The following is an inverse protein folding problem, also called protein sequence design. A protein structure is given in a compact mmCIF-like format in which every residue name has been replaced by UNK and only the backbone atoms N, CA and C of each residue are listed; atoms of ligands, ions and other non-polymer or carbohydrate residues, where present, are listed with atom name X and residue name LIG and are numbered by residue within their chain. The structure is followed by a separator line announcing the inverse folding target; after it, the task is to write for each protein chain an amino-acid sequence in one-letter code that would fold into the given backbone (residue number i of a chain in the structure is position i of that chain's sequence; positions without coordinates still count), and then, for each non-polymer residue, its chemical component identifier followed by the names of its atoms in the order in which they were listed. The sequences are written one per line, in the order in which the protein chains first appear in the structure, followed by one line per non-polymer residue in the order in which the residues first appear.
data_IF_829008299931
#
_entry.id   IF_829008299931
#
_cell.length_a   1.000
_cell.length_b   1.000
_cell.length_c   1.000
_cell.angle_alpha   90.00
_cell.angle_beta   90.00
_cell.angle_gamma   90.00
#
_symmetry.space_group_name_H-M   'P 1'
#
loop_
_entity.id
_entity.type
_entity.pdbx_description
1 polymer ?
#
# COMPACT_ATOMS: atom_id res chain seq x y z
N UNK A 1 -7.62 6.43 -22.37
CA UNK A 1 -6.76 6.46 -20.94
C UNK A 1 -7.50 7.65 -20.20
N UNK A 2 -7.88 6.41 -18.71
CA UNK A 2 -8.46 7.47 -18.50
C UNK A 2 -7.32 8.37 -17.23
N UNK A 3 -7.68 9.70 -17.12
CA UNK A 3 -6.65 10.36 -16.02
C UNK A 3 -6.79 10.24 -14.76
N UNK A 4 -7.20 8.99 -14.10
CA UNK A 4 -7.01 8.49 -13.15
C UNK A 4 -5.90 8.43 -12.16
N UNK A 5 -5.43 8.75 -11.18
CA UNK A 5 -4.22 8.25 -10.09
C UNK A 5 -3.76 7.38 -10.08
N UNK A 6 -2.75 6.27 -10.23
CA UNK A 6 -2.59 5.29 -10.33
C UNK A 6 -2.47 4.47 -9.12
N UNK A 7 -2.82 3.11 -8.30
CA UNK A 7 -2.50 2.75 -7.32
C UNK A 7 -1.98 1.31 -7.62
N UNK A 8 -1.32 0.78 -6.54
CA UNK A 8 -0.93 -0.88 -6.19
C UNK A 8 -1.71 -0.77 -4.76
N UNK A 9 -2.37 -2.34 -5.29
CA UNK A 9 -2.70 -3.05 -3.81
C UNK A 9 -2.07 -3.56 -3.11
N UNK A 10 -1.72 -3.86 -2.05
CA UNK A 10 -0.76 -4.71 -1.20
C UNK A 10 -1.33 -5.24 -0.34
N UNK A 11 -0.86 -6.70 0.31
CA UNK A 11 -1.57 -7.90 1.11
C UNK A 11 -0.24 -8.77 1.84
N UNK A 12 -0.42 -9.24 2.93
CA UNK A 12 0.03 -10.36 3.78
C UNK A 12 -0.66 -11.45 3.53
N UNK A 13 -0.39 -12.35 2.78
CA UNK A 13 -1.02 -13.79 2.73
C UNK A 13 -1.41 -14.50 3.97
N UNK A 14 0.26 -14.25 4.73
CA UNK A 14 0.22 -15.00 6.24
C UNK A 14 -1.13 -14.36 7.37
N UNK A 15 -0.95 -12.77 6.84
CA UNK A 15 -2.38 -12.05 7.57
C UNK A 15 -3.60 -12.48 7.04
N UNK A 16 -3.82 -12.64 5.59
CA UNK A 16 -5.02 -12.70 4.94
C UNK A 16 -5.67 -14.13 5.21
N UNK A 17 -4.58 -14.76 5.27
CA UNK A 17 -4.95 -16.81 5.01
C UNK A 17 -5.94 -17.16 4.14
N UNK A 18 -7.17 -17.45 4.51
CA UNK A 18 -8.42 -17.66 3.92
C UNK A 18 -9.13 -16.70 3.01
N UNK A 19 -8.76 -15.51 3.75
CA UNK A 19 -9.40 -14.36 2.82
C UNK A 19 -9.04 -13.27 2.31
N UNK A 20 -7.56 -14.17 1.93
CA UNK A 20 -7.19 -13.42 1.13
C UNK A 20 -7.69 -12.99 -0.56
N UNK A 21 -8.06 -13.75 -1.51
CA UNK A 21 -9.48 -13.57 -2.16
C UNK A 21 -10.39 -12.47 -1.83
N UNK A 22 -11.31 -12.46 -0.56
CA UNK A 22 -12.12 -11.15 -0.71
C UNK A 22 -11.24 -9.87 0.07
N UNK A 23 -10.38 -10.10 0.20
CA UNK A 23 -9.35 -9.04 0.50
C UNK A 23 -8.59 -8.35 -0.57
N UNK A 24 -8.37 -8.81 -1.50
CA UNK A 24 -8.05 -8.45 -2.72
C UNK A 24 -9.04 -7.85 -3.66
N UNK A 25 -10.54 -8.39 -3.77
CA UNK A 25 -11.62 -7.79 -4.32
C UNK A 25 -12.21 -6.66 -2.78
N UNK A 26 -11.88 -6.91 -2.00
CA UNK A 26 -11.72 -5.25 -0.97
C UNK A 26 -11.18 -4.55 -1.65
N UNK A 27 -9.83 -4.34 -1.60
CA UNK A 27 -8.86 -3.09 -2.23
C UNK A 27 -9.22 -2.85 -3.61
N UNK A 28 -9.72 -4.04 -4.70
CA UNK A 28 -10.44 -3.30 -5.78
C UNK A 28 -11.47 -2.59 -5.70
N UNK A 29 -12.78 -3.23 -4.93
CA UNK A 29 -13.39 -2.54 -4.58
C UNK A 29 -13.10 -0.99 -4.16
N UNK A 30 -12.59 -0.49 -3.40
CA UNK A 30 -11.61 0.53 -2.50
C UNK A 30 -11.09 1.36 -3.49
N UNK A 31 -10.38 0.63 -4.35
CA UNK A 31 -9.33 1.48 -5.40
C UNK A 31 -10.65 2.18 -6.37
N UNK A 32 -11.66 1.37 -6.96
CA UNK A 32 -12.90 2.06 -7.26
C UNK A 32 -13.86 3.45 -7.27
N UNK A 33 -13.69 3.21 -5.50
CA UNK A 33 -14.55 4.04 -4.95
C UNK A 33 -13.98 5.17 -4.34
N UNK A 34 -12.51 4.87 -4.43
CA UNK A 34 -11.66 6.18 -3.96
C UNK A 34 -10.94 7.19 -5.63
N UNK A 35 -11.72 6.29 -6.72
CA UNK A 35 -11.02 6.86 -7.96
C UNK A 35 -9.81 6.88 -8.68
N UNK A 36 -8.63 5.25 -8.01
CA UNK A 36 -7.68 5.25 -8.38
C UNK A 36 -7.96 4.14 -9.61
N UNK A 37 -6.53 3.98 -10.58
CA UNK A 37 -6.50 2.73 -11.46
C UNK A 37 -5.94 2.41 -10.55
N UNK A 38 -6.10 0.70 -10.25
CA UNK A 38 -5.27 -0.47 -9.77
C UNK A 38 -4.75 -0.68 -10.72
N UNK A 39 -3.19 -0.76 -10.78
CA UNK A 39 -2.54 -1.60 -11.54
C UNK A 39 -2.05 -3.10 -11.28
N UNK A 40 -1.94 -3.14 -10.05
CA UNK A 40 -2.25 -5.05 -9.81
C UNK A 40 -1.84 -4.78 -8.04
N UNK A 41 -2.37 -6.24 -7.93
CA UNK A 41 -2.39 -6.17 -6.24
C UNK A 41 -0.77 -7.06 -6.15
N UNK A 42 -0.38 -6.65 -4.97
CA UNK A 42 1.05 -7.25 -4.61
C UNK A 42 0.95 -8.28 -3.46
N UNK A 43 1.40 -9.65 -3.54
CA UNK A 43 1.18 -10.52 -2.27
C UNK A 43 2.54 -10.77 -1.67
N UNK A 44 2.78 -10.73 -0.25
CA UNK A 44 4.01 -10.95 0.40
C UNK A 44 3.33 -12.10 1.16
N UNK A 45 4.29 -13.07 1.66
CA UNK A 45 3.98 -14.31 2.48
C UNK A 45 4.95 -13.96 3.72
N UNK A 46 5.03 -14.43 4.62
CA UNK A 46 6.02 -14.95 5.87
C UNK A 46 7.25 -15.02 5.48
N UNK A 47 7.40 -15.61 4.19
CA UNK A 47 8.62 -15.62 3.84
C UNK A 47 9.87 -14.80 3.32
N UNK A 48 8.69 -13.69 2.52
CA UNK A 48 9.16 -12.63 2.16
C UNK A 48 9.92 -11.37 3.21
N UNK A 49 11.25 -11.62 3.05
CA UNK A 49 11.96 -10.50 3.84
C UNK A 49 12.12 -9.15 3.11
N UNK A 50 12.43 -8.52 3.79
CA UNK A 50 12.30 -7.08 3.56
C UNK A 50 11.17 -6.23 2.74
N UNK A 51 9.71 -6.57 3.48
CA UNK A 51 8.12 -6.45 2.91
C UNK A 51 8.62 -4.79 2.28
N UNK A 52 8.80 -4.08 3.30
CA UNK A 52 8.95 -2.63 2.64
C UNK A 52 9.72 -2.32 1.89
N UNK A 53 10.94 -2.39 1.69
CA UNK A 53 12.05 -1.88 0.81
C UNK A 53 11.36 -2.58 -0.39
N UNK A 54 10.95 -4.01 -0.86
CA UNK A 54 10.72 -4.63 -1.96
C UNK A 54 9.19 -3.74 -2.24
N UNK A 55 8.35 -3.32 -1.26
CA UNK A 55 6.89 -2.42 -1.84
C UNK A 55 7.28 -1.24 -2.44
N UNK A 56 8.44 -0.27 -1.94
CA UNK A 56 8.82 0.92 -2.37
C UNK A 56 9.25 0.70 -3.74
N UNK A 57 10.37 -0.52 -3.85
CA UNK A 57 10.92 -0.65 -5.41
C UNK A 57 9.71 -1.20 -6.55
N UNK A 58 8.91 -1.74 -5.91
CA UNK A 58 7.74 -2.15 -6.86
C UNK A 58 7.31 -0.76 -7.04
N UNK A 59 6.80 -0.02 -6.09
CA UNK A 59 5.75 1.65 -6.87
C UNK A 59 6.81 2.59 -7.11
N UNK A 60 8.38 2.33 -7.21
CA UNK A 60 8.86 2.98 -8.49
C UNK A 60 8.83 2.28 -9.56
N UNK A 61 8.85 1.15 -9.86
CA UNK A 61 8.57 0.41 -10.51
C UNK A 61 7.58 0.38 -11.86
N UNK A 62 6.31 0.36 -10.48
CA UNK A 62 4.70 0.60 -11.21
C UNK A 62 4.93 2.36 -11.57
N UNK A 63 5.46 3.31 -11.31
CA UNK A 63 5.26 4.53 -11.32
C UNK A 63 3.77 4.97 -10.48
N UNK A 64 3.56 4.26 -9.55
CA UNK A 64 2.25 4.86 -8.75
C UNK A 64 2.57 5.68 -7.29
N UNK A 65 1.70 6.13 -6.96
CA UNK A 65 2.05 7.23 -5.98
C UNK A 65 0.92 6.96 -4.64
N UNK A 66 0.05 5.57 -4.57
CA UNK A 66 -1.09 5.58 -3.65
C UNK A 66 -0.87 4.09 -3.68
N UNK A 67 -0.64 3.64 -2.58
CA UNK A 67 -0.79 2.07 -1.81
C UNK A 67 -2.47 1.61 -1.03
N UNK A 68 -3.17 0.77 -1.74
CA UNK A 68 -4.31 0.26 -0.86
C UNK A 68 -3.97 -0.79 -0.15
N UNK A 69 -4.24 -1.25 1.00
CA UNK A 69 -4.11 -2.37 1.81
C UNK A 69 -5.47 -2.43 2.41
N UNK A 70 -5.79 -3.92 3.30
CA UNK A 70 -6.83 -4.04 3.76
C UNK A 70 -7.20 -3.49 5.19
N UNK A 71 -5.92 -3.50 6.16
CA UNK A 71 -5.28 -2.76 7.35
C UNK A 71 -4.31 -2.46 7.58
N UNK A 72 -3.71 -2.40 8.35
CA UNK A 72 -2.59 -1.95 9.02
C UNK A 72 -1.71 -3.21 9.38
N UNK A 73 -2.40 -4.57 9.82
CA UNK A 73 -1.92 -5.45 10.47
C UNK A 73 -0.96 -6.17 9.53
N UNK A 74 -1.53 -5.87 7.97
CA UNK A 74 -0.52 -6.38 6.83
C UNK A 74 0.81 -5.48 7.14
N UNK A 75 1.37 -5.09 8.04
CA UNK A 75 2.76 -4.38 8.01
C UNK A 75 3.08 -4.98 9.24
N UNK A 76 4.52 -5.41 9.22
CA UNK A 76 5.31 -5.90 10.36
C UNK A 76 4.48 -5.72 11.50
N UNK A 77 5.17 -4.35 11.99
CA UNK A 77 4.89 -3.85 13.14
C UNK A 77 3.56 -3.28 13.51
N UNK A 78 1.88 -3.26 12.95
CA UNK A 78 0.85 -3.15 12.77
C UNK A 78 0.39 -1.29 12.52
N UNK A 79 1.80 -1.26 11.66
CA UNK A 79 1.61 0.61 11.67
C UNK A 79 2.27 0.61 10.14
N UNK A 80 1.82 1.69 9.51
CA UNK A 80 2.78 1.90 8.51
C UNK A 80 3.98 2.77 8.52
N UNK A 81 4.65 1.93 7.52
CA UNK A 81 6.41 2.14 7.98
C UNK A 81 6.18 3.50 7.17
N UNK A 82 7.41 4.43 8.27
CA UNK A 82 7.55 5.71 7.29
C UNK A 82 7.79 6.18 6.12
N UNK A 83 9.42 4.56 6.02
CA UNK A 83 9.68 5.08 4.53
C UNK A 83 8.89 4.74 3.54
N UNK A 84 7.58 4.14 3.70
CA UNK A 84 6.52 4.16 2.90
C UNK A 84 6.03 5.06 2.61
N UNK A 85 5.35 5.90 3.62
CA UNK A 85 4.97 7.47 3.37
C UNK A 85 5.59 8.54 2.75
N UNK A 86 7.00 8.44 3.01
CA UNK A 86 8.13 9.48 1.91
C UNK A 86 7.80 9.25 0.58
N UNK A 87 7.39 8.42 0.08
CA UNK A 87 7.40 7.57 -1.35
C UNK A 87 5.49 7.80 -2.28
N UNK A 88 4.46 7.37 -0.93
CA UNK A 88 3.10 6.91 -1.09
C UNK A 88 2.13 7.21 -0.15
N UNK A 89 0.97 7.59 -0.68
CA UNK A 89 -0.26 8.10 0.24
C UNK A 89 -0.31 6.60 0.69
N UNK A 90 -0.81 6.50 1.91
CA UNK A 90 -1.37 4.66 1.84
C UNK A 90 -3.08 4.89 2.09
N UNK A 91 -3.25 4.06 2.14
CA UNK A 91 -5.30 3.86 1.74
C UNK A 91 -5.30 2.90 2.85
N UNK A 92 -6.58 2.16 3.92
CA UNK A 92 -6.58 1.03 4.19
C UNK A 92 -8.15 1.11 4.08
N UNK A 93 -8.89 0.11 3.91
CA UNK A 93 -9.86 -0.18 3.28
C UNK A 93 -10.74 -0.35 4.74
N UNK A 94 -10.00 -0.89 5.87
CA UNK A 94 -10.42 -1.01 7.23
C UNK A 94 -9.64 -0.93 8.41
N UNK A 95 -9.49 0.18 9.27
CA UNK A 95 -10.83 1.03 8.76
C UNK A 95 -9.98 1.88 8.17
N UNK A 96 -11.64 3.02 7.30
CA UNK A 96 -11.42 3.71 6.20
C UNK A 96 -10.48 4.52 5.86
N UNK A 97 -9.33 4.19 6.24
CA UNK A 97 -8.06 5.67 6.47
C UNK A 97 -7.49 6.14 5.21
N UNK A 98 -6.59 7.65 5.36
CA UNK A 98 -5.80 7.78 4.55
C UNK A 98 -4.45 8.49 5.16
N UNK A 99 -3.42 7.75 4.28
CA UNK A 99 -2.13 8.09 5.51
C UNK A 99 -1.70 8.71 3.89
N UNK A 100 -1.34 10.29 3.93
CA UNK A 100 -0.92 11.22 3.22
C UNK A 100 0.45 11.21 3.07
N UNK A 101 0.90 11.29 2.16
CA UNK A 101 2.50 11.23 2.09
C UNK A 101 3.16 12.04 2.67
N UNK A 102 4.44 11.77 3.62
CA UNK A 102 4.98 12.93 3.90
C UNK A 102 6.07 12.94 3.25
N UNK A 103 6.46 14.27 2.99
CA UNK A 103 7.74 14.21 2.03
C UNK A 103 9.00 14.30 3.61
N UNK A 104 9.86 13.97 3.13
CA UNK A 104 10.81 13.89 4.60
C UNK A 104 11.51 15.14 4.31
N UNK A 105 11.23 15.95 5.31
CA UNK A 105 11.65 17.64 5.41
C UNK A 105 12.90 17.19 5.42
N UNK A 106 13.92 17.35 4.69
CA UNK A 106 14.95 17.30 4.71
C UNK A 106 15.65 18.70 6.06
N UNK A 107 15.88 17.43 7.13
CA UNK A 107 16.59 18.19 8.47
C UNK A 107 17.09 19.20 7.86
N UNK A 108 17.41 20.58 8.11
CA UNK A 108 18.07 21.39 8.03
C UNK A 108 19.62 20.84 9.27
N UNK A 109 20.67 20.93 9.39
CA UNK A 109 21.59 19.96 10.41
C UNK A 109 22.19 21.74 10.96
N UNK A 110 22.00 22.23 12.24
CA UNK A 110 23.54 22.80 11.92
C UNK A 110 24.47 22.12 12.15
#
# INVERSE_FOLDING_TARGET
MGLLPSAVGFLRSDVSGLNQPRDELRILAAAKRTGYDLRKTIVFSEHTEDRVHRLRVAIARLDVDTVIVPSTEHFDDHTIPEQLLEVATVITVSPGNTWARTPRLASEAP
#
